data_IF_710059281705
#
_entry.id   IF_710059281705
#
_cell.length_a   1.000
_cell.length_b   1.000
_cell.length_c   1.000
_cell.angle_alpha   90.00
_cell.angle_beta   90.00
_cell.angle_gamma   90.00
#
_symmetry.space_group_name_H-M   'P 1'
#
loop_
_entity.id
_entity.type
_entity.pdbx_description
1 polymer ?
#
# COMPACT_ATOMS: atom_id res chain seq x y z
N UNK A 1 -34.28 12.27 23.91
CA UNK A 1 -33.38 12.39 23.15
C UNK A 1 -34.46 13.74 22.03
N UNK A 2 -35.38 13.41 21.25
CA UNK A 2 -35.82 14.56 20.53
C UNK A 2 -37.18 15.09 21.53
N UNK A 3 -37.18 15.12 22.97
CA UNK A 3 -38.06 16.12 23.27
C UNK A 3 -36.99 17.39 24.02
N UNK A 4 -35.62 17.01 23.88
CA UNK A 4 -34.39 17.93 24.56
C UNK A 4 -33.93 18.67 23.75
N UNK A 5 -34.29 17.95 22.40
CA UNK A 5 -33.35 18.88 21.00
C UNK A 5 -34.65 19.74 20.48
N UNK A 6 -35.63 19.43 21.40
CA UNK A 6 -37.33 20.50 20.73
C UNK A 6 -37.32 21.72 21.59
N UNK A 7 -36.38 21.58 22.84
CA UNK A 7 -36.68 21.90 24.45
C UNK A 7 -35.09 23.35 23.69
N UNK A 8 -34.02 22.78 23.49
CA UNK A 8 -32.91 23.37 23.54
C UNK A 8 -32.31 23.07 22.34
N UNK A 9 -32.73 23.39 21.03
CA UNK A 9 -32.80 22.96 19.09
C UNK A 9 -31.21 23.20 18.56
N UNK A 10 -30.40 24.40 19.57
CA UNK A 10 -28.98 25.52 19.56
C UNK A 10 -27.33 24.60 20.56
N UNK A 11 -28.00 24.03 21.38
CA UNK A 11 -26.81 23.64 22.08
C UNK A 11 -26.06 23.20 21.13
N UNK A 12 -25.08 22.40 21.31
CA UNK A 12 -24.12 21.53 20.21
C UNK A 12 -24.13 20.39 20.99
N UNK A 13 -23.63 20.60 22.46
CA UNK A 13 -23.75 18.95 22.82
C UNK A 13 -24.77 18.64 22.68
N UNK A 14 -26.21 19.02 22.77
CA UNK A 14 -27.31 17.77 22.62
C UNK A 14 -27.30 17.02 21.02
N UNK A 15 -26.80 18.03 19.97
CA UNK A 15 -26.51 17.90 18.43
C UNK A 15 -25.73 16.53 18.70
N UNK A 16 -24.47 16.76 19.28
CA UNK A 16 -23.42 16.28 19.68
C UNK A 16 -23.82 14.71 20.18
N UNK A 17 -24.13 14.30 21.52
CA UNK A 17 -24.86 13.32 22.19
C UNK A 17 -25.94 12.59 20.69
N UNK A 18 -26.78 13.47 20.61
CA UNK A 18 -27.55 12.63 19.32
C UNK A 18 -26.89 12.13 18.18
N UNK A 19 -26.20 12.96 17.58
CA UNK A 19 -25.23 12.37 16.84
C UNK A 19 -24.71 10.95 16.59
N UNK A 20 -23.81 11.47 17.68
CA UNK A 20 -23.05 9.95 18.57
C UNK A 20 -24.13 8.77 18.82
N UNK A 21 -25.06 8.77 19.55
CA UNK A 21 -26.87 7.73 19.75
C UNK A 21 -26.82 7.42 18.20
N UNK A 22 -27.02 8.49 17.18
CA UNK A 22 -27.57 7.84 15.73
C UNK A 22 -26.56 6.87 15.01
N UNK A 23 -25.49 7.21 15.15
CA UNK A 23 -24.35 6.49 14.94
C UNK A 23 -24.04 5.04 15.32
N UNK A 24 -23.97 5.18 17.21
CA UNK A 24 -24.56 3.56 17.65
C UNK A 24 -25.13 3.06 16.74
N UNK A 25 -26.86 3.15 16.66
CA UNK A 25 -27.84 2.66 16.01
C UNK A 25 -27.98 2.57 14.67
N UNK A 26 -26.82 2.99 14.05
CA UNK A 26 -26.34 2.87 12.39
C UNK A 26 -27.33 3.66 11.38
N UNK A 27 -28.08 4.80 12.18
CA UNK A 27 -29.19 5.48 11.57
C UNK A 27 -28.65 6.54 10.80
N UNK A 28 -28.13 5.66 9.63
CA UNK A 28 -27.23 6.78 8.66
C UNK A 28 -27.99 7.93 8.04
N UNK A 29 -29.41 7.92 7.72
CA UNK A 29 -30.06 8.94 7.03
C UNK A 29 -29.94 10.18 7.93
N UNK A 30 -30.07 10.00 9.08
CA UNK A 30 -30.38 10.99 10.16
C UNK A 30 -29.02 11.45 10.97
N UNK A 31 -27.25 10.91 10.24
CA UNK A 31 -26.39 11.67 10.67
C UNK A 31 -26.41 13.09 9.69
N UNK A 32 -26.35 13.20 8.74
CA UNK A 32 -26.17 14.26 7.45
C UNK A 32 -26.75 15.53 7.91
N UNK A 33 -28.26 15.33 8.21
CA UNK A 33 -28.61 16.56 8.75
C UNK A 33 -28.00 17.12 10.01
N UNK A 34 -27.82 16.44 10.87
CA UNK A 34 -27.38 16.81 12.19
C UNK A 34 -25.89 17.23 12.20
N UNK A 35 -25.15 16.85 11.16
CA UNK A 35 -23.76 17.65 10.69
C UNK A 35 -23.69 18.32 10.33
N UNK A 36 -24.59 19.13 9.39
CA UNK A 36 -24.59 20.29 8.88
C UNK A 36 -25.30 21.21 10.07
N UNK A 37 -26.30 20.75 10.91
CA UNK A 37 -26.49 21.85 12.13
C UNK A 37 -25.42 22.11 13.06
N UNK A 38 -24.43 21.08 13.13
CA UNK A 38 -23.77 21.24 13.75
C UNK A 38 -22.68 22.41 13.13
N UNK A 39 -22.36 22.32 11.84
CA UNK A 39 -21.63 23.59 11.35
C UNK A 39 -21.71 24.77 11.27
N UNK A 40 -23.95 24.71 11.53
CA UNK A 40 -24.36 25.91 11.40
C UNK A 40 -24.45 26.70 12.59
N UNK A 41 -24.64 25.78 14.22
CA UNK A 41 -24.65 26.19 15.41
C UNK A 41 -23.22 27.20 16.18
N UNK A 42 -22.35 26.24 15.46
CA UNK A 42 -20.52 26.39 16.30
C UNK A 42 -20.16 27.59 15.31
N UNK A 43 -19.36 28.17 15.86
CA UNK A 43 -18.56 29.58 15.48
C UNK A 43 -17.08 29.53 16.01
N UNK A 44 -17.21 28.38 16.85
CA UNK A 44 -14.93 28.45 17.33
C UNK A 44 -14.75 27.30 17.20
N UNK A 45 -15.00 26.03 17.12
CA UNK A 45 -14.30 24.99 16.17
C UNK A 45 -15.23 24.42 14.85
N UNK A 46 -15.35 25.87 14.15
CA UNK A 46 -15.92 25.67 12.58
C UNK A 46 -15.43 24.84 11.94
N UNK A 47 -13.90 24.85 12.03
CA UNK A 47 -12.98 23.92 11.09
C UNK A 47 -13.29 22.61 11.17
N UNK A 48 -13.12 22.49 12.37
CA UNK A 48 -13.41 20.60 12.80
C UNK A 48 -14.75 19.95 12.17
N UNK A 49 -15.94 20.79 12.39
CA UNK A 49 -17.15 20.55 12.04
C UNK A 49 -17.38 20.69 10.82
N UNK A 50 -16.81 21.35 9.72
CA UNK A 50 -16.77 21.02 8.35
C UNK A 50 -16.57 19.72 7.73
N UNK A 51 -15.78 19.47 8.33
CA UNK A 51 -15.44 17.73 7.94
C UNK A 51 -16.31 17.11 7.95
N UNK A 52 -17.35 17.04 9.21
CA UNK A 52 -18.55 16.46 9.40
C UNK A 52 -19.26 15.91 8.50
N UNK A 53 -19.88 16.95 7.65
CA UNK A 53 -20.87 16.04 6.75
C UNK A 53 -19.75 15.22 5.71
N UNK A 54 -18.67 15.44 5.26
CA UNK A 54 -17.73 14.80 4.20
C UNK A 54 -17.58 13.59 4.87
N UNK A 55 -17.10 13.19 6.44
CA UNK A 55 -16.36 11.79 7.38
C UNK A 55 -18.54 11.55 6.97
N UNK A 56 -18.94 11.76 7.31
CA UNK A 56 -20.46 11.11 7.12
C UNK A 56 -21.42 10.33 5.67
N UNK A 57 -20.75 11.46 4.89
CA UNK A 57 -20.72 10.61 3.36
C UNK A 57 -19.68 9.41 3.13
N UNK A 58 -18.60 9.68 3.25
CA UNK A 58 -17.40 8.61 3.29
C UNK A 58 -17.62 7.02 4.33
N UNK A 59 -18.34 7.54 5.24
CA UNK A 59 -19.17 6.58 6.00
C UNK A 59 -20.39 5.88 5.39
N UNK A 60 -20.95 5.96 4.93
CA UNK A 60 -22.49 5.83 3.68
C UNK A 60 -21.77 4.94 2.57
N UNK A 61 -20.42 5.63 2.28
CA UNK A 61 -19.99 4.81 0.65
C UNK A 61 -19.49 3.59 1.22
N UNK A 62 -19.22 3.58 3.07
CA UNK A 62 -18.99 1.98 4.01
C UNK A 62 -19.85 1.12 3.69
N UNK A 63 -20.77 1.43 4.37
CA UNK A 63 -22.47 1.38 4.77
C UNK A 63 -23.60 0.75 3.32
N UNK A 64 -22.94 1.58 2.25
CA UNK A 64 -23.84 1.28 0.91
C UNK A 64 -22.64 1.29 -0.10
N UNK A 65 -22.14 0.02 -0.29
CA UNK A 65 -21.16 -0.43 -1.47
C UNK A 65 -21.67 0.06 -2.95
N UNK A 66 -22.88 0.24 -3.21
CA UNK A 66 -23.56 0.00 -4.57
C UNK A 66 -23.95 1.41 -4.67
N UNK A 67 -24.22 2.19 -3.41
CA UNK A 67 -23.80 3.78 -3.92
C UNK A 67 -22.79 4.38 -3.47
N UNK A 68 -21.88 3.73 -3.21
CA UNK A 68 -20.42 4.06 -2.80
C UNK A 68 -19.71 5.03 -3.73
N UNK A 69 -19.59 4.64 -5.08
CA UNK A 69 -19.37 5.06 -6.04
C UNK A 69 -20.13 6.04 -6.81
N UNK A 70 -21.13 5.80 -6.80
CA UNK A 70 -22.48 6.52 -7.86
C UNK A 70 -22.71 7.80 -7.14
N UNK A 71 -22.33 8.00 -5.65
CA UNK A 71 -23.47 9.33 -4.67
C UNK A 71 -22.29 9.40 -4.02
N UNK A 72 -21.70 8.94 -2.86
CA UNK A 72 -21.29 9.16 -1.93
C UNK A 72 -20.04 9.65 -1.63
N UNK A 73 -19.15 8.90 -2.58
CA UNK A 73 -18.04 8.90 -2.51
C UNK A 73 -17.31 10.08 -3.41
N UNK A 74 -18.37 10.49 -4.47
CA UNK A 74 -18.06 11.88 -5.53
C UNK A 74 -18.53 12.93 -4.81
N UNK A 75 -19.99 13.14 -3.81
CA UNK A 75 -19.58 13.92 -2.89
C UNK A 75 -19.00 14.41 -1.90
N UNK A 76 -18.33 13.43 -1.21
CA UNK A 76 -17.24 13.81 -0.40
C UNK A 76 -15.64 14.65 -1.52
N UNK A 77 -15.85 14.10 -2.26
CA UNK A 77 -14.77 14.64 -3.15
C UNK A 77 -15.05 15.97 -3.65
N UNK A 78 -16.26 16.41 -3.88
CA UNK A 78 -16.90 17.56 -4.23
C UNK A 78 -16.64 18.62 -3.07
N UNK A 79 -16.58 17.69 -2.03
CA UNK A 79 -16.87 18.86 -1.12
C UNK A 79 -15.25 19.19 -0.26
N UNK A 80 -14.38 17.98 -0.65
CA UNK A 80 -12.78 17.97 -0.22
C UNK A 80 -12.18 19.18 -0.77
N UNK A 81 -12.44 19.03 -2.03
CA UNK A 81 -11.81 20.01 -3.48
C UNK A 81 -12.45 21.30 -3.28
N UNK A 82 -13.89 21.84 -2.47
CA UNK A 82 -13.61 23.09 -2.68
C UNK A 82 -12.91 23.65 -0.98
N UNK A 83 -12.84 22.72 -0.10
CA UNK A 83 -11.68 22.90 1.22
C UNK A 83 -10.06 23.30 0.48
N UNK A 84 -9.63 22.38 -0.11
CA UNK A 84 -8.24 22.20 -0.97
C UNK A 84 -8.22 23.40 -1.66
N UNK A 85 -9.31 24.11 -2.59
CA UNK A 85 -9.47 25.44 -3.51
C UNK A 85 -9.44 27.33 -2.84
N UNK A 86 -10.50 26.09 -1.10
CA UNK A 86 -10.17 27.42 0.15
C UNK A 86 -9.42 27.72 1.07
N UNK A 87 -8.24 26.96 0.34
CA UNK A 87 -6.88 26.55 1.08
C UNK A 87 -7.45 26.38 2.82
N UNK A 88 -8.24 25.72 2.87
CA UNK A 88 -8.59 25.13 4.11
C UNK A 88 -8.14 23.67 4.67
N UNK A 89 -7.54 22.98 3.80
CA UNK A 89 -6.03 21.96 4.37
C UNK A 89 -5.45 22.69 4.92
N UNK A 90 -4.82 21.92 6.26
CA UNK A 90 -4.17 22.84 7.18
C UNK A 90 -3.41 21.68 7.45
N UNK A 91 -3.66 20.38 7.33
CA UNK A 91 -2.66 19.55 7.59
C UNK A 91 -2.75 18.27 7.20
N UNK A 92 -1.85 17.13 7.39
CA UNK A 92 -1.42 16.01 6.50
C UNK A 92 -2.59 15.28 6.57
N UNK A 93 -3.51 14.96 7.57
CA UNK A 93 -4.52 14.27 7.63
C UNK A 93 -5.80 14.43 6.82
N UNK A 94 -6.28 15.53 6.84
CA UNK A 94 -6.87 16.55 6.25
C UNK A 94 -7.00 16.12 4.36
N UNK A 95 -5.80 16.49 4.24
CA UNK A 95 -4.85 16.02 2.97
C UNK A 95 -4.54 14.82 2.62
N UNK A 96 -4.44 13.57 3.84
CA UNK A 96 -4.51 12.13 3.40
C UNK A 96 -6.01 11.57 3.48
N UNK A 97 -6.98 12.02 3.73
CA UNK A 97 -8.26 12.29 3.25
C UNK A 97 -9.16 12.25 2.07
N UNK A 98 -8.68 13.55 1.57
CA UNK A 98 -8.49 13.80 0.16
C UNK A 98 -7.97 12.94 -1.18
N UNK A 99 -7.16 12.55 -0.44
CA UNK A 99 -6.54 12.01 -1.58
C UNK A 99 -6.98 10.57 -1.37
N UNK A 100 -7.20 10.01 -0.29
CA UNK A 100 -8.14 8.34 0.13
C UNK A 100 -9.31 8.11 -0.74
N UNK A 101 -10.20 9.55 -0.89
CA UNK A 101 -11.85 9.28 -1.36
C UNK A 101 -11.08 9.24 -2.81
N UNK A 102 -10.20 10.17 -3.50
CA UNK A 102 -9.69 9.91 -4.92
C UNK A 102 -9.58 8.05 -5.25
N UNK A 103 -8.46 8.05 -4.84
CA UNK A 103 -8.23 6.51 -4.51
C UNK A 103 -9.28 5.52 -4.82
N UNK A 104 -10.10 5.37 -3.71
CA UNK A 104 -11.11 5.15 -4.24
C UNK A 104 -12.54 4.97 -4.70
N UNK A 105 -11.98 5.97 -5.59
CA UNK A 105 -12.91 6.61 -6.80
C UNK A 105 -11.94 6.03 -8.06
N UNK A 106 -11.08 5.70 -7.64
CA UNK A 106 -10.03 4.74 -8.93
C UNK A 106 -9.47 5.74 -9.49
N UNK A 107 -9.64 7.23 -9.26
CA UNK A 107 -8.86 8.89 -9.57
C UNK A 107 -7.41 8.67 -9.55
N UNK A 108 -6.48 8.15 -9.84
CA UNK A 108 -5.19 8.10 -9.49
C UNK A 108 -4.41 9.33 -10.15
N UNK A 109 -5.08 10.03 -11.46
CA UNK A 109 -4.29 11.08 -12.01
C UNK A 109 -4.32 12.27 -10.98
N UNK A 110 -5.89 12.88 -10.60
CA UNK A 110 -6.08 13.29 -9.50
C UNK A 110 -5.28 13.34 -8.48
N UNK A 111 -4.84 12.14 -8.06
CA UNK A 111 -4.20 12.04 -6.42
C UNK A 111 -2.79 12.48 -6.79
N UNK A 112 -2.24 12.34 -8.07
CA UNK A 112 -0.41 12.46 -8.48
C UNK A 112 -0.86 13.78 -8.80
N UNK A 113 -1.83 14.49 -8.96
CA UNK A 113 -1.78 16.25 -9.34
C UNK A 113 -1.98 16.67 -7.86
N UNK A 114 -2.31 16.73 -6.88
CA UNK A 114 -2.16 16.54 -5.45
C UNK A 114 -1.34 16.75 -5.07
N UNK A 115 -0.51 15.45 -5.19
CA UNK A 115 0.73 15.46 -5.22
C UNK A 115 2.36 15.78 -5.10
N UNK A 116 1.98 16.78 -6.71
CA UNK A 116 2.45 17.92 -7.10
C UNK A 116 2.44 18.86 -7.04
N UNK A 117 0.73 19.21 -6.17
CA UNK A 117 0.63 20.63 -6.12
C UNK A 117 1.56 21.20 -5.12
N UNK A 118 1.01 22.52 -4.95
CA UNK A 118 1.24 23.92 -4.07
C UNK A 118 1.25 23.18 -2.92
N UNK A 119 -0.25 23.45 -2.80
CA UNK A 119 -0.89 22.60 -1.61
C UNK A 119 0.13 21.75 -0.73
N UNK A 120 0.49 20.59 -1.00
CA UNK A 120 1.37 19.38 -0.89
C UNK A 120 2.85 20.59 -0.20
N UNK A 121 3.00 21.41 -1.17
CA UNK A 121 4.72 22.13 -0.72
C UNK A 121 4.18 22.71 0.57
N UNK A 122 3.08 23.14 1.04
CA UNK A 122 3.14 24.39 2.01
C UNK A 122 2.72 23.13 2.87
N UNK A 123 2.18 22.16 2.99
CA UNK A 123 2.02 21.42 4.06
C UNK A 123 3.18 20.77 4.81
N UNK A 124 4.56 20.09 3.58
CA UNK A 124 5.62 19.98 3.35
C UNK A 124 6.64 20.88 4.40
N UNK A 125 6.46 22.51 4.24
CA UNK A 125 6.76 23.50 5.21
C UNK A 125 6.78 23.22 6.23
N UNK A 126 5.38 23.35 6.91
CA UNK A 126 5.06 23.21 8.11
C UNK A 126 5.42 21.53 9.12
N UNK A 127 5.04 20.29 8.03
CA UNK A 127 5.37 19.29 8.77
C UNK A 127 6.15 18.42 7.62
N UNK A 128 7.19 17.61 7.66
CA UNK A 128 7.65 16.71 7.00
C UNK A 128 6.52 15.15 6.80
N UNK A 129 6.16 14.70 5.86
CA UNK A 129 5.87 13.62 5.58
C UNK A 129 5.90 13.01 4.11
N UNK A 130 6.33 11.76 4.11
CA UNK A 130 6.40 10.93 3.18
C UNK A 130 5.81 10.38 2.63
N UNK A 131 5.73 11.24 0.96
CA UNK A 131 4.39 10.50 0.16
C UNK A 131 4.69 9.39 -0.79
N UNK A 132 5.86 9.09 -0.77
CA UNK A 132 6.43 8.32 -1.96
C UNK A 132 5.87 6.93 -2.30
N UNK A 133 4.84 6.28 -1.51
CA UNK A 133 4.42 5.00 -1.24
C UNK A 133 3.25 5.39 -2.15
N UNK A 134 2.55 6.94 -2.04
CA UNK A 134 1.26 7.06 -2.56
C UNK A 134 1.49 7.13 -4.00
N UNK A 135 2.49 7.74 -4.33
CA UNK A 135 2.90 8.26 -5.75
C UNK A 135 3.64 7.15 -6.42
N UNK A 136 4.02 5.98 -5.82
CA UNK A 136 4.43 4.70 -6.45
C UNK A 136 2.95 3.57 -6.65
N UNK A 137 1.66 4.11 -6.09
CA UNK A 137 1.16 3.28 -6.05
C UNK A 137 0.09 3.87 -7.35
N UNK A 138 -0.06 5.05 -7.52
CA UNK A 138 -0.82 5.99 -8.32
C UNK A 138 0.14 5.40 -9.60
N UNK A 139 1.54 5.53 -9.58
CA UNK A 139 2.29 5.14 -11.00
C UNK A 139 1.97 3.89 -11.33
N UNK A 140 1.85 2.84 -10.37
CA UNK A 140 1.59 1.42 -10.87
C UNK A 140 0.10 1.41 -11.35
N UNK A 141 -0.87 2.21 -11.17
CA UNK A 141 -2.07 1.75 -11.80
C UNK A 141 -2.49 2.61 -12.39
N UNK A 142 -1.70 4.02 -13.00
CA UNK A 142 -1.65 4.58 -14.03
C UNK A 142 -0.95 3.98 -15.24
N UNK A 143 0.12 2.77 -14.85
CA UNK A 143 0.61 1.92 -15.99
C UNK A 143 2.50 2.72 -16.11
N UNK A 144 2.63 4.02 -15.31
CA UNK A 144 3.54 5.18 -15.66
C UNK A 144 4.98 4.14 -15.21
N UNK A 145 5.48 3.20 -16.01
CA UNK A 145 6.43 2.36 -16.13
C UNK A 145 8.24 3.15 -15.96
N UNK A 146 8.05 4.62 -16.18
CA UNK A 146 9.72 5.27 -16.05
C UNK A 146 9.43 5.89 -14.67
N UNK A 147 8.75 6.94 -14.87
CA UNK A 147 8.30 7.52 -13.63
C UNK A 147 8.00 6.26 -12.31
N UNK A 148 7.67 5.20 -12.23
CA UNK A 148 7.69 3.80 -11.10
C UNK A 148 8.88 3.87 -11.02
N UNK A 149 9.57 3.86 -12.23
CA UNK A 149 11.12 2.79 -12.07
C UNK A 149 11.63 4.00 -11.68
N UNK A 150 11.68 5.04 -11.97
CA UNK A 150 13.11 5.44 -11.20
C UNK A 150 12.79 6.39 -10.13
N UNK A 151 11.54 6.37 -9.26
CA UNK A 151 11.28 6.67 -7.90
C UNK A 151 11.65 5.02 -6.87
N UNK A 152 11.19 3.91 -7.63
CA UNK A 152 11.97 2.39 -6.86
C UNK A 152 13.56 2.85 -6.62
N UNK A 153 13.75 3.17 -7.69
CA UNK A 153 15.40 2.79 -7.90
C UNK A 153 15.90 3.83 -6.41
N UNK A 154 15.25 4.88 -6.55
CA UNK A 154 16.03 6.14 -5.64
C UNK A 154 15.23 5.50 -4.22
N UNK A 155 14.43 4.74 -3.83
CA UNK A 155 14.01 4.38 -2.88
C UNK A 155 14.70 2.73 -2.38
N UNK A 156 14.93 2.14 -3.04
CA UNK A 156 16.22 1.07 -2.99
C UNK A 156 17.48 1.52 -2.84
N UNK A 157 18.06 2.55 -3.44
CA UNK A 157 19.32 3.10 -3.09
C UNK A 157 19.22 3.70 -1.61
N UNK A 158 18.24 4.19 -1.20
CA UNK A 158 18.09 4.82 0.24
C UNK A 158 18.29 3.51 1.52
N UNK A 159 16.99 2.52 0.54
CA UNK A 159 16.38 1.16 1.63
C UNK A 159 16.49 -0.02 0.95
N UNK A 160 17.49 -0.61 0.47
CA UNK A 160 17.70 -2.20 0.18
C UNK A 160 16.80 -3.17 0.13
N UNK A 161 16.37 -3.51 1.27
CA UNK A 161 15.41 -4.40 2.05
C UNK A 161 14.10 -4.14 1.69
N UNK A 162 13.77 -3.16 0.90
CA UNK A 162 12.15 -2.25 1.09
C UNK A 162 11.26 -3.22 -0.08
N UNK A 163 11.35 -4.62 0.71
CA UNK A 163 10.09 -5.41 -0.45
C UNK A 163 8.87 -5.23 -0.78
N UNK A 164 8.17 -3.99 -0.33
CA UNK A 164 6.63 -3.29 -1.19
C UNK A 164 7.11 -2.94 -2.45
N UNK A 165 8.91 -2.12 -2.49
CA UNK A 165 9.21 -1.41 -3.61
C UNK A 165 9.03 -2.49 -4.75
N UNK A 166 10.02 -3.50 -4.10
CA UNK A 166 10.25 -4.75 -5.59
C UNK A 166 9.24 -5.47 -5.70
N UNK A 167 8.33 -5.87 -4.77
CA UNK A 167 6.85 -6.67 -5.23
C UNK A 167 5.85 -5.42 -6.26
N UNK A 168 5.88 -4.04 -6.16
CA UNK A 168 5.44 -3.40 -6.80
C UNK A 168 6.14 -3.30 -8.90
N UNK A 169 7.82 -3.00 -8.52
CA UNK A 169 8.35 -3.56 -10.11
C UNK A 169 7.76 -4.72 -10.58
N UNK A 170 8.03 -5.39 -9.62
CA UNK A 170 7.02 -7.12 -10.22
C UNK A 170 6.10 -7.53 -10.62
N UNK A 171 5.21 -6.44 -10.04
CA UNK A 171 3.72 -6.82 -10.76
C UNK A 171 3.89 -5.49 -12.22
N UNK A 172 4.51 -4.45 -12.28
CA UNK A 172 4.26 -3.78 -13.11
C UNK A 172 5.52 -4.68 -14.23
N UNK A 173 5.73 -5.42 -14.31
CA UNK A 173 6.65 -6.01 -15.24
C UNK A 173 6.03 -7.62 -15.85
N UNK A 174 5.11 -8.24 -14.66
CA UNK A 174 4.57 -9.55 -14.88
C UNK A 174 3.03 -9.25 -14.72
N UNK A 175 2.59 -8.97 -15.84
CA UNK A 175 1.24 -8.37 -16.02
C UNK A 175 0.20 -10.02 -15.78
N UNK A 176 -0.68 -10.11 -14.55
CA UNK A 176 -1.44 -11.06 -15.26
C UNK A 176 -2.86 -10.99 -15.26
N UNK A 177 -3.29 -11.19 -16.72
CA UNK A 177 -4.81 -11.11 -17.49
C UNK A 177 -5.44 -11.96 -17.59
N UNK A 178 -6.72 -12.37 -17.21
CA UNK A 178 -7.52 -13.31 -17.50
C UNK A 178 -6.62 -15.03 -17.21
N UNK A 179 -5.90 -14.76 -15.94
CA UNK A 179 -5.55 -15.96 -14.92
C UNK A 179 -3.95 -16.62 -15.47
N UNK A 180 -3.61 -15.60 -16.92
CA UNK A 180 -2.33 -15.61 -17.93
C UNK A 180 -1.22 -14.87 -17.28
N UNK A 181 0.10 -15.26 -17.13
CA UNK A 181 0.91 -14.03 -16.92
C UNK A 181 1.16 -13.70 -18.22
N UNK A 182 1.77 -12.34 -18.41
CA UNK A 182 2.28 -11.45 -19.02
C UNK A 182 4.05 -10.97 -18.98
N UNK A 183 4.85 -11.20 -19.72
CA UNK A 183 5.83 -9.94 -19.26
C UNK A 183 6.29 -9.31 -20.09
N UNK A 184 6.19 -8.24 -20.06
CA UNK A 184 7.07 -6.94 -20.95
C UNK A 184 8.82 -6.70 -21.04
N UNK A 185 8.60 -7.12 -22.05
CA UNK A 185 10.71 -7.47 -22.34
C UNK A 185 11.36 -6.72 -22.06
N UNK A 186 10.70 -4.82 -22.54
CA UNK A 186 11.53 -3.89 -22.12
C UNK A 186 11.84 -3.66 -20.87
N UNK A 187 11.09 -3.89 -19.94
CA UNK A 187 10.38 -3.36 -18.56
C UNK A 187 11.26 -4.44 -17.75
N UNK A 188 11.45 -5.61 -18.47
CA UNK A 188 12.40 -6.75 -17.68
C UNK A 188 13.63 -6.55 -18.06
N UNK A 189 14.13 -6.30 -19.25
CA UNK A 189 15.45 -6.23 -19.26
C UNK A 189 15.56 -4.70 -18.68
N UNK A 190 15.54 -3.55 -18.65
CA UNK A 190 15.50 -2.91 -17.68
C UNK A 190 15.66 -2.87 -16.10
N UNK A 191 14.67 -3.70 -15.76
CA UNK A 191 14.73 -4.35 -14.61
C UNK A 191 15.79 -4.84 -13.80
N UNK A 192 16.29 -5.90 -14.65
CA UNK A 192 17.12 -6.83 -15.07
C UNK A 192 18.53 -6.51 -14.69
N UNK A 193 19.04 -5.30 -15.61
CA UNK A 193 20.50 -4.47 -15.34
C UNK A 193 20.27 -3.91 -14.25
N UNK A 194 19.10 -3.28 -13.68
CA UNK A 194 19.13 -3.00 -12.00
C UNK A 194 19.41 -4.24 -10.74
N UNK A 195 18.83 -5.06 -11.36
CA UNK A 195 19.10 -5.53 -10.15
C UNK A 195 20.29 -6.55 -10.03
N UNK A 196 21.29 -6.79 -11.68
CA UNK A 196 22.17 -6.97 -11.38
C UNK A 196 23.91 -6.27 -10.86
N UNK A 197 23.13 -4.68 -11.04
CA UNK A 197 24.01 -3.76 -10.42
C UNK A 197 23.77 -3.18 -8.84
N UNK A 198 22.68 -3.83 -8.21
CA UNK A 198 22.09 -3.85 -6.85
C UNK A 198 22.60 -5.05 -6.07
N UNK A 199 22.39 -6.36 -6.86
CA UNK A 199 23.80 -7.82 -6.23
C UNK A 199 24.88 -7.31 -5.83
N UNK A 200 25.67 -6.09 -6.82
CA UNK A 200 27.08 -6.10 -6.87
C UNK A 200 26.99 -5.20 -5.27
N UNK A 201 26.18 -4.04 -5.22
CA UNK A 201 26.35 -3.28 -3.89
C UNK A 201 25.62 -3.71 -2.43
N UNK A 202 24.42 -4.68 -3.32
CA UNK A 202 24.02 -5.41 -1.68
C UNK A 202 23.18 -6.71 -1.54
N UNK A 203 23.71 -7.37 -0.82
CA UNK A 203 22.83 -8.43 -0.44
C UNK A 203 21.37 -9.16 0.12
N UNK A 204 20.57 -8.21 0.14
CA UNK A 204 19.58 -8.04 0.39
C UNK A 204 18.02 -9.28 0.89
N UNK A 205 17.52 -9.22 1.83
CA UNK A 205 16.78 -10.15 1.62
C UNK A 205 15.68 -10.14 0.45
N UNK A 206 15.50 -8.89 0.80
CA UNK A 206 14.33 -8.30 -0.28
C UNK A 206 14.66 -8.87 -1.85
N UNK A 207 15.64 -8.17 -2.06
CA UNK A 207 16.67 -8.68 -3.73
C UNK A 207 16.38 -10.15 -3.74
N UNK A 208 17.02 -11.08 -3.01
CA UNK A 208 17.07 -12.58 -3.29
C UNK A 208 15.69 -12.95 -3.34
N UNK A 209 14.73 -12.74 -2.32
CA UNK A 209 14.03 -13.32 -3.06
C UNK A 209 12.95 -12.75 -4.26
N UNK A 210 13.26 -11.75 -4.44
CA UNK A 210 12.97 -11.08 -6.32
C UNK A 210 13.78 -11.75 -6.81
N UNK A 211 15.06 -11.88 -6.64
CA UNK A 211 15.59 -12.69 -7.62
C UNK A 211 14.77 -14.51 -7.96
N UNK A 212 14.28 -14.79 -6.87
CA UNK A 212 13.70 -15.91 -6.94
C UNK A 212 12.13 -15.81 -7.57
N UNK A 213 11.57 -15.31 -7.20
CA UNK A 213 9.99 -14.70 -7.64
C UNK A 213 10.27 -14.42 -9.01
N UNK A 214 11.10 -13.60 -10.03
CA UNK A 214 11.55 -13.60 -10.80
C UNK A 214 11.39 -15.28 -11.87
N UNK A 215 12.04 -16.29 -11.42
CA UNK A 215 12.77 -17.03 -11.46
C UNK A 215 11.22 -18.17 -11.40
N UNK A 216 10.04 -17.92 -10.50
CA UNK A 216 9.11 -18.50 -10.21
C UNK A 216 8.22 -18.21 -11.52
N UNK A 217 8.27 -16.74 -11.73
CA UNK A 217 6.94 -16.70 -12.88
C UNK A 217 7.69 -16.80 -13.61
N UNK A 218 8.92 -16.67 -14.98
CA UNK A 218 9.22 -16.85 -15.75
C UNK A 218 8.80 -18.32 -15.97
N UNK A 219 8.72 -19.31 -15.21
CA UNK A 219 8.51 -21.03 -15.46
C UNK A 219 7.05 -20.68 -15.80
N UNK A 220 6.00 -19.97 -15.61
CA UNK A 220 4.79 -19.64 -15.99
C UNK A 220 4.44 -19.03 -17.13
N UNK A 221 5.47 -18.46 -17.83
CA UNK A 221 5.52 -17.54 -18.90
C UNK A 221 5.98 -18.55 -20.20
N UNK A 222 5.33 -18.84 -21.09
CA UNK A 222 5.72 -19.42 -22.42
C UNK A 222 6.87 -18.72 -23.10
N UNK A 223 7.27 -17.96 -22.78
CA UNK A 223 8.36 -17.45 -23.71
C UNK A 223 9.65 -17.35 -23.10
N UNK A 224 10.60 -17.73 -24.14
CA UNK A 224 11.84 -17.37 -23.74
C UNK A 224 12.69 -16.20 -23.87
N UNK A 225 12.93 -16.20 -22.56
CA UNK A 225 13.83 -15.03 -21.77
C UNK A 225 15.04 -15.12 -21.83
N UNK A 226 16.13 -14.26 -21.92
CA UNK A 226 17.22 -14.75 -21.52
C UNK A 226 17.62 -13.70 -19.99
N UNK A 227 18.07 -14.84 -19.42
CA UNK A 227 18.16 -13.99 -17.49
C UNK A 227 19.45 -13.62 -17.66
N UNK A 228 20.00 -12.94 -17.02
CA UNK A 228 21.39 -12.33 -16.37
C UNK A 228 21.86 -13.09 -15.06
N UNK A 229 21.16 -12.97 -14.30
CA UNK A 229 21.70 -13.65 -12.99
C UNK A 229 21.71 -15.12 -12.92
N UNK A 230 22.25 -15.51 -11.96
CA UNK A 230 22.83 -17.01 -11.62
C UNK A 230 21.67 -18.01 -11.40
N UNK A 231 21.47 -19.26 -11.84
CA UNK A 231 19.93 -20.11 -11.72
C UNK A 231 19.41 -20.34 -10.47
N UNK A 232 18.35 -20.56 -10.33
CA UNK A 232 17.17 -20.70 -9.21
C UNK A 232 18.20 -21.44 -8.01
N UNK A 233 18.38 -22.44 -8.26
CA UNK A 233 18.62 -23.75 -7.05
C UNK A 233 20.02 -23.16 -6.30
N UNK A 234 21.03 -22.55 -7.11
CA UNK A 234 22.14 -21.63 -6.53
C UNK A 234 21.56 -20.54 -5.43
N UNK A 235 20.84 -19.81 -5.99
CA UNK A 235 20.58 -18.71 -5.38
C UNK A 235 19.39 -18.78 -4.44
N UNK A 236 18.97 -20.62 -4.34
CA UNK A 236 17.76 -20.78 -3.06
C UNK A 236 18.64 -21.13 -1.84
N UNK A 237 19.92 -21.98 -2.50
CA UNK A 237 21.23 -22.54 -1.37
C UNK A 237 21.62 -20.97 -0.68
N UNK A 238 22.28 -20.04 -1.67
CA UNK A 238 22.64 -19.02 -0.84
C UNK A 238 21.73 -18.11 -0.08
N UNK A 239 20.38 -17.96 -0.25
CA UNK A 239 19.28 -17.50 0.47
C UNK A 239 19.19 -18.45 1.78
N UNK A 240 18.81 -19.62 1.36
CA UNK A 240 19.02 -20.58 2.97
C UNK A 240 19.71 -20.64 3.38
N UNK A 241 21.23 -20.76 3.75
CA UNK A 241 22.45 -20.37 4.27
C UNK A 241 22.39 -19.18 4.73
N UNK A 242 22.01 -17.78 4.06
CA UNK A 242 21.80 -16.70 4.66
C UNK A 242 20.67 -16.48 5.70
N UNK A 243 19.61 -17.05 5.48
CA UNK A 243 18.50 -16.71 6.79
C UNK A 243 17.52 -18.12 7.10
N UNK A 244 18.01 -18.89 6.99
CA UNK A 244 17.55 -20.35 7.27
C UNK A 244 17.01 -20.54 8.92
N UNK A 245 18.05 -19.56 9.71
CA UNK A 245 18.35 -19.14 10.75
C UNK A 245 17.24 -18.48 11.58
N UNK A 246 16.01 -17.97 10.59
CA UNK A 246 15.30 -17.11 10.82
C UNK A 246 14.36 -17.87 10.84
N UNK A 247 12.63 -17.50 11.52
CA UNK A 247 11.51 -18.42 11.58
C UNK A 247 10.86 -18.06 10.45
N UNK A 248 10.93 -16.78 9.74
CA UNK A 248 10.28 -16.05 8.38
C UNK A 248 10.53 -17.07 7.30
N UNK A 249 12.11 -17.33 6.92
CA UNK A 249 12.29 -17.92 6.13
C UNK A 249 11.77 -19.05 5.78
N UNK A 250 10.71 -19.33 6.04
CA UNK A 250 9.77 -20.61 5.75
C UNK A 250 8.69 -19.99 5.12
N UNK A 251 8.32 -19.12 5.84
CA UNK A 251 7.04 -18.19 5.36
C UNK A 251 7.42 -17.48 3.48
N UNK A 252 8.85 -17.02 3.79
CA UNK A 252 9.48 -16.44 2.40
C UNK A 252 9.55 -17.27 1.35
N UNK A 253 9.82 -18.60 1.51
CA UNK A 253 10.45 -19.80 0.42
C UNK A 253 8.94 -20.21 0.37
N UNK A 254 7.14 -20.07 0.66
CA UNK A 254 6.61 -20.58 0.27
C UNK A 254 5.82 -20.50 -0.53
N UNK A 255 5.97 -19.09 -1.40
CA UNK A 255 5.82 -19.02 -2.57
C UNK A 255 6.47 -19.68 -3.61
N UNK A 256 7.40 -20.46 -3.47
CA UNK A 256 8.35 -21.25 -4.26
C UNK A 256 8.09 -22.69 -4.53
N UNK A 257 7.00 -23.12 -3.46
CA UNK A 257 6.91 -24.54 -3.30
C UNK A 257 5.88 -25.05 -4.65
N UNK A 258 5.01 -24.19 -5.73
CA UNK A 258 5.18 -24.80 -6.74
C UNK A 258 5.77 -24.92 -7.92
N UNK A 259 6.99 -23.81 -7.74
CA UNK A 259 8.21 -24.10 -8.66
C UNK A 259 9.10 -25.63 -8.06
N UNK A 260 9.32 -25.23 -6.88
CA UNK A 260 10.05 -26.58 -6.15
C UNK A 260 9.30 -27.93 -6.07
N UNK A 261 7.97 -28.36 -6.62
CA UNK A 261 7.31 -29.32 -6.73
C UNK A 261 7.81 -29.91 -7.98
N UNK A 262 8.38 -29.41 -8.79
CA UNK A 262 8.73 -29.40 -10.18
C UNK A 262 10.13 -30.15 -10.40
N UNK A 263 10.62 -30.16 -9.33
CA UNK A 263 11.78 -30.80 -9.24
C UNK A 263 12.59 -31.17 -7.52
N UNK A 264 11.81 -32.01 -7.37
CA UNK A 264 11.67 -32.82 -5.70
C UNK A 264 13.25 -33.21 -5.12
N UNK A 265 13.73 -34.04 -6.17
CA UNK A 265 15.48 -34.60 -5.62
C UNK A 265 16.13 -33.86 -5.53
N UNK A 266 16.46 -32.28 -6.77
CA UNK A 266 17.38 -31.61 -6.31
C UNK A 266 17.15 -30.41 -4.70
N UNK A 267 15.84 -30.59 -3.94
CA UNK A 267 15.41 -29.83 -3.09
C UNK A 267 15.78 -30.76 -1.91
N UNK A 268 15.64 -32.01 -2.24
CA UNK A 268 15.33 -32.66 -0.97
C UNK A 268 17.02 -32.58 -0.43
N UNK A 269 18.13 -32.50 -1.32
CA UNK A 269 19.31 -32.76 -0.83
C UNK A 269 19.69 -31.11 -0.74
N UNK A 270 19.56 -30.34 -1.55
CA UNK A 270 19.88 -28.75 -0.75
C UNK A 270 19.28 -28.96 0.84
N UNK A 271 17.80 -28.90 1.17
CA UNK A 271 17.18 -28.83 2.28
C UNK A 271 17.85 -29.34 3.52
N UNK A 272 18.21 -30.87 2.92
CA UNK A 272 19.09 -32.25 3.69
C UNK A 272 20.58 -31.81 4.10
N UNK A 273 21.38 -30.91 3.48
CA UNK A 273 22.65 -30.75 3.79
C UNK A 273 22.47 -29.09 4.38
N UNK A 274 21.44 -28.11 4.02
CA UNK A 274 21.19 -27.08 5.07
C UNK A 274 20.64 -27.50 6.49
N UNK A 275 19.94 -28.03 6.43
CA UNK A 275 19.30 -28.33 7.98
C UNK A 275 20.51 -29.27 8.64
N UNK A 276 21.46 -29.76 8.05
CA UNK A 276 22.33 -30.74 9.25
C UNK A 276 23.62 -29.50 9.15
N UNK A 277 23.43 -28.56 8.59
CA UNK A 277 24.45 -27.30 8.49
C UNK A 277 23.58 -26.58 9.83
N UNK A 278 22.47 -26.65 9.88
CA UNK A 278 21.29 -25.13 10.98
C UNK A 278 21.79 -26.04 11.72
N UNK A 279 21.22 -27.41 12.30
CA UNK A 279 21.44 -28.36 13.22
C UNK A 279 22.75 -28.14 13.97
N UNK A 280 24.03 -28.23 13.22
CA UNK A 280 25.49 -27.99 13.84
C UNK A 280 25.47 -26.55 14.53
N UNK A 281 25.13 -25.78 13.78
CA UNK A 281 25.04 -24.30 14.58
C UNK A 281 24.06 -24.02 15.42
N UNK A 282 23.11 -24.89 15.64
CA UNK A 282 22.27 -24.72 16.80
C UNK A 282 22.42 -25.75 18.25
N UNK A 283 23.85 -25.60 18.48
CA UNK A 283 24.37 -26.43 19.85
C UNK A 283 24.02 -25.71 21.30
N UNK A 284 22.91 -26.50 21.80
CA UNK A 284 22.52 -25.83 22.84
C UNK A 284 23.41 -26.53 23.80
N UNK A 285 24.48 -25.60 23.97
CA UNK A 285 25.80 -25.82 24.98
C UNK A 285 25.16 -23.86 25.53
N UNK A 286 24.83 -23.94 26.85
CA UNK A 286 24.44 -22.57 27.11
C UNK A 286 23.52 -22.19 28.23
N UNK A 287 22.55 -22.90 28.78
CA UNK A 287 21.63 -22.77 29.31
C UNK A 287 21.15 -24.28 30.33
N UNK A 288 21.57 -24.25 31.97
CA UNK A 288 22.01 -25.03 32.41
C UNK A 288 22.37 -25.98 32.91
N UNK A 289 23.80 -25.23 33.53
CA UNK A 289 24.33 -25.85 35.02
C UNK A 289 24.54 -25.02 36.04
#
# INVERSE_FOLDING_TARGET
MDKLLKQFPTSEHFILIKFFHNLRLKEFSSLQPLARKLVQTETQNKQVFQYWPILVSILFAHADPKMALKLHLPLASKQLIRQAENSQILNHDEFSLLLSVFVRLGDYESVLNYLNSSLLSKLQEADKKNYDSQKLQCYYHLDKWSEAFLLCKNLLQATPDEWTVFKTLLRMVFKKTNGQLSISLDRFNEFQTFLVNLKETSNSRGLMLTLLDIHANLEMVDSPVTVQFPPALPLLTEYLRSFLKFPVCSQDIAFLIPFLHQKPESIRNILSSNLTDARAAYNPVGVLA
#
